data_IF_052498855909
#
_entry.id   IF_052498855909
#
_cell.length_a   1.000
_cell.length_b   1.000
_cell.length_c   1.000
_cell.angle_alpha   90.00
_cell.angle_beta   90.00
_cell.angle_gamma   90.00
#
_symmetry.space_group_name_H-M   'P 1'
#
loop_
_entity.id
_entity.type
_entity.pdbx_description
1 polymer ?
#
# COMPACT_ATOMS: atom_id res chain seq x y z
N UNK A 1 -1.20 -20.37 9.63
CA UNK A 1 -0.47 -18.79 9.03
C UNK A 1 -1.10 -19.10 8.13
N UNK A 2 -2.16 -18.72 7.55
CA UNK A 2 -2.63 -18.61 5.60
C UNK A 2 -1.63 -17.78 5.22
N UNK A 3 -0.84 -18.45 4.23
CA UNK A 3 -0.01 -17.34 3.00
C UNK A 3 -1.10 -17.49 1.69
N UNK A 4 -1.06 -15.77 1.53
CA UNK A 4 -1.88 -15.74 0.26
C UNK A 4 -1.10 -16.45 -0.84
N UNK A 5 -1.51 -17.45 -1.54
CA UNK A 5 -1.08 -17.63 -3.07
C UNK A 5 -1.31 -16.96 -3.81
N UNK A 6 -0.35 -16.69 -4.97
CA UNK A 6 -0.13 -15.95 -6.06
C UNK A 6 -1.25 -15.28 -6.76
N UNK A 7 -2.41 -16.21 -6.67
CA UNK A 7 -3.75 -16.16 -7.09
C UNK A 7 -4.44 -15.15 -6.51
N UNK A 8 -4.40 -14.98 -5.06
CA UNK A 8 -4.94 -14.14 -4.22
C UNK A 8 -4.33 -13.18 -4.03
N UNK A 9 -2.59 -13.28 -4.29
CA UNK A 9 -2.76 -11.82 -4.29
C UNK A 9 -2.50 -10.91 -5.52
N UNK A 10 -2.69 -11.52 -6.56
CA UNK A 10 -3.36 -10.73 -8.15
C UNK A 10 -4.69 -10.18 -7.67
N UNK A 11 -5.59 -10.47 -7.01
CA UNK A 11 -6.49 -10.06 -6.87
C UNK A 11 -6.57 -8.59 -5.63
N UNK A 12 -5.29 -8.53 -5.35
CA UNK A 12 -5.14 -7.04 -4.31
C UNK A 12 -4.09 -5.94 -5.52
N UNK A 13 -3.89 -6.72 -6.75
CA UNK A 13 -2.69 -5.90 -7.16
C UNK A 13 -3.20 -4.65 -7.20
N UNK A 14 -2.75 -3.48 -7.08
CA UNK A 14 -2.66 -1.95 -7.85
C UNK A 14 -1.80 -1.70 -9.14
N UNK A 15 -2.83 -1.14 -10.26
CA UNK A 15 -1.95 -1.11 -11.76
C UNK A 15 -2.01 0.55 -11.34
N UNK A 16 -0.65 0.80 -11.92
CA UNK A 16 -0.51 2.84 -12.08
C UNK A 16 -0.97 2.81 -13.61
N UNK A 17 -1.97 3.45 -13.79
CA UNK A 17 -1.94 4.26 -15.51
C UNK A 17 -2.17 5.88 -15.24
N UNK A 18 -1.14 6.32 -16.07
CA UNK A 18 -1.14 7.96 -16.30
C UNK A 18 -1.15 7.96 -14.67
N UNK A 19 -0.92 7.85 -13.39
CA UNK A 19 -0.62 8.58 -12.56
C UNK A 19 -1.87 8.35 -11.61
N UNK A 20 -2.55 7.59 -12.13
CA UNK A 20 -3.84 7.04 -11.21
C UNK A 20 -3.98 5.47 -10.60
N UNK A 21 -4.46 5.46 -9.84
CA UNK A 21 -4.47 4.22 -9.27
C UNK A 21 -5.79 3.20 -9.84
N UNK A 22 -5.72 1.64 -9.88
CA UNK A 22 -6.68 1.04 -10.48
C UNK A 22 -6.40 -0.18 -9.55
N UNK A 23 -7.80 -0.82 -9.58
CA UNK A 23 -7.86 -2.79 -8.84
C UNK A 23 -7.50 -3.27 -9.75
N UNK A 24 -7.50 -4.70 -9.53
CA UNK A 24 -7.70 -5.69 -10.57
C UNK A 24 -8.35 -5.50 -11.74
N UNK A 25 -9.88 -4.95 -11.37
CA UNK A 25 -10.59 -5.11 -12.10
C UNK A 25 -10.93 -3.97 -13.37
N UNK A 26 -8.94 -3.13 -13.07
CA UNK A 26 -9.63 -1.94 -13.86
C UNK A 26 -10.48 -0.82 -13.30
N UNK A 27 -10.27 -0.72 -12.31
CA UNK A 27 -11.60 0.56 -11.91
C UNK A 27 -10.79 1.31 -11.25
N UNK A 28 -11.14 2.11 -10.35
CA UNK A 28 -10.51 3.60 -10.24
C UNK A 28 -10.55 2.90 -8.59
N UNK A 29 -8.68 2.91 -8.24
CA UNK A 29 -9.21 2.25 -6.73
C UNK A 29 -9.26 3.52 -5.83
N UNK A 30 -10.29 3.19 -4.87
CA UNK A 30 -10.89 3.80 -3.78
C UNK A 30 -10.88 4.03 -2.47
N UNK A 31 -10.14 4.08 -1.58
CA UNK A 31 -10.22 3.72 -0.34
C UNK A 31 -11.40 4.29 0.71
N UNK A 32 -11.87 5.26 0.45
CA UNK A 32 -13.40 5.73 1.22
C UNK A 32 -14.19 5.16 1.59
N UNK A 33 -14.38 3.69 1.10
CA UNK A 33 -15.62 2.46 1.19
C UNK A 33 -14.80 1.41 2.29
N UNK A 34 -12.83 1.74 2.37
CA UNK A 34 -12.20 0.81 2.75
C UNK A 34 -11.89 1.27 4.52
N UNK A 35 -11.83 0.11 5.21
CA UNK A 35 -11.27 0.61 6.98
C UNK A 35 -10.39 -0.42 7.40
N UNK A 36 -9.27 0.18 8.14
CA UNK A 36 -8.10 -0.09 8.42
C UNK A 36 -8.53 0.50 9.90
N UNK A 37 -7.65 -0.87 10.57
CA UNK A 37 -7.76 -0.67 11.95
C UNK A 37 -6.83 0.09 12.79
N UNK A 38 -5.60 0.34 12.01
CA UNK A 38 -4.84 1.49 12.44
C UNK A 38 -5.11 2.30 12.60
N UNK A 39 -5.69 3.01 11.20
CA UNK A 39 -6.07 4.68 10.97
C UNK A 39 -7.61 4.68 10.63
N UNK A 40 -8.14 3.87 11.16
CA UNK A 40 -9.68 4.39 11.21
C UNK A 40 -9.99 4.04 9.47
N UNK A 41 -11.52 4.60 9.09
CA UNK A 41 -12.45 4.45 7.51
C UNK A 41 -11.74 5.29 7.10
N UNK A 42 -11.82 5.06 5.58
CA UNK A 42 -10.95 5.44 4.56
C UNK A 42 -9.70 5.40 3.83
N UNK A 43 -9.09 4.37 4.26
CA UNK A 43 -7.79 4.10 4.58
C UNK A 43 -7.50 2.23 3.91
N UNK A 44 -6.44 1.93 3.41
CA UNK A 44 -6.18 0.57 3.09
C UNK A 44 -4.82 0.45 3.45
N UNK A 45 -4.29 -0.75 3.66
CA UNK A 45 -3.01 -1.19 3.99
C UNK A 45 -2.57 -1.55 2.55
N UNK A 46 -1.47 -0.99 2.51
CA UNK A 46 -0.49 -1.54 1.04
C UNK A 46 1.14 -2.17 1.54
N UNK A 47 1.32 -2.84 0.51
CA UNK A 47 2.72 -3.37 0.43
C UNK A 47 3.08 -3.42 -1.02
N UNK A 48 4.23 -2.86 -1.20
CA UNK A 48 5.40 -2.85 -2.48
C UNK A 48 6.38 -4.52 -2.34
N UNK A 49 6.64 -4.91 -3.56
CA UNK A 49 7.71 -6.19 -3.49
C UNK A 49 8.61 -4.99 -4.28
N UNK A 50 10.15 -6.18 -4.40
CA UNK A 50 11.69 -5.91 -4.51
C UNK A 50 11.17 -5.28 -6.05
N UNK A 51 10.64 -5.70 -7.10
CA UNK A 51 10.04 -5.43 -8.33
C UNK A 51 9.21 -4.26 -8.73
N UNK A 52 8.59 -3.43 -7.62
CA UNK A 52 7.79 -2.45 -7.31
C UNK A 52 6.37 -2.62 -7.59
N UNK A 53 6.01 -4.10 -7.84
CA UNK A 53 4.64 -4.61 -7.56
C UNK A 53 3.44 -3.64 -6.68
N UNK A 54 2.47 -3.07 -6.48
CA UNK A 54 1.87 -2.62 -5.74
C UNK A 54 0.50 -3.51 -5.57
N UNK A 55 0.61 -3.63 -4.30
CA UNK A 55 -0.67 -4.33 -3.31
C UNK A 55 -1.33 -3.48 -2.45
N UNK A 56 -2.44 -3.31 -2.58
CA UNK A 56 -3.51 -2.73 -1.60
C UNK A 56 -4.55 -3.79 -1.08
N UNK A 57 -5.08 -3.75 0.39
CA UNK A 57 -6.05 -4.12 0.54
C UNK A 57 -7.00 -3.05 1.72
N UNK A 58 -8.36 -3.10 1.32
CA UNK A 58 -9.54 -2.00 1.68
C UNK A 58 -9.86 -2.11 3.04
N UNK A 59 -9.44 -3.65 3.80
CA UNK A 59 -10.51 -4.59 4.60
C UNK A 59 -8.91 -4.41 5.59
N UNK A 60 -8.73 -4.44 6.62
CA UNK A 60 -7.64 -4.88 7.58
C UNK A 60 -8.63 -5.62 8.58
N UNK A 61 -9.03 -6.72 8.56
CA UNK A 61 -9.81 -7.29 9.50
C UNK A 61 -8.95 -8.10 10.45
N UNK A 62 -9.07 -7.91 12.04
CA UNK A 62 -8.69 -8.70 12.85
C UNK A 62 -8.34 -10.39 12.78
N UNK A 63 -7.70 -10.23 12.31
CA UNK A 63 -7.54 -12.22 12.72
C UNK A 63 -7.15 -12.59 11.30
N UNK A 64 -7.30 -12.23 10.44
CA UNK A 64 -7.64 -12.80 8.34
C UNK A 64 -6.08 -11.81 8.00
N UNK A 65 -6.00 -10.76 7.89
CA UNK A 65 -5.39 -9.71 7.18
C UNK A 65 -3.98 -9.39 7.93
N UNK A 66 -2.97 -9.54 8.44
CA UNK A 66 -1.64 -8.39 8.65
C UNK A 66 -0.85 -8.13 7.41
N UNK A 67 0.38 -6.53 7.38
CA UNK A 67 1.10 -6.80 6.38
C UNK A 67 1.91 -8.10 5.98
N UNK A 68 2.15 -8.71 6.98
CA UNK A 68 2.79 -10.35 7.03
C UNK A 68 2.01 -11.42 6.36
N UNK A 69 0.61 -11.16 5.93
CA UNK A 69 0.41 -12.03 5.22
C UNK A 69 0.13 -11.51 3.56
N UNK A 70 0.60 -10.40 3.15
CA UNK A 70 0.69 -9.83 1.88
C UNK A 70 1.64 -10.68 1.40
N UNK A 71 3.16 -10.82 1.66
CA UNK A 71 4.05 -11.49 1.24
C UNK A 71 5.15 -12.51 1.92
N UNK A 72 4.13 -13.06 2.46
CA UNK A 72 5.01 -14.00 3.32
C UNK A 72 6.09 -14.78 3.63
N UNK A 73 6.91 -13.67 3.64
CA UNK A 73 7.63 -13.45 4.25
C UNK A 73 9.03 -13.08 3.42
N UNK A 74 8.73 -12.82 2.39
CA UNK A 74 8.95 -12.63 1.47
C UNK A 74 9.77 -11.21 1.22
N UNK A 75 10.70 -10.41 0.53
CA UNK A 75 11.68 -9.14 0.98
C UNK A 75 10.23 -8.11 0.38
N UNK A 76 9.85 -6.47 1.19
CA UNK A 76 9.32 -6.31 1.02
C UNK A 76 9.91 -4.82 0.64
N UNK A 77 9.97 -4.40 -0.35
CA UNK A 77 10.55 -2.70 -0.74
C UNK A 77 9.55 -1.63 -0.05
N UNK A 78 8.44 -1.29 0.26
CA UNK A 78 7.70 -0.81 1.22
C UNK A 78 6.55 -1.49 1.95
N UNK A 79 6.06 -0.84 3.30
CA UNK A 79 4.76 -1.13 3.76
C UNK A 79 4.28 -0.18 4.40
N UNK A 80 2.60 -0.08 4.62
CA UNK A 80 2.11 0.83 5.25
C UNK A 80 0.20 1.23 5.10
N UNK A 81 -0.03 2.54 4.99
CA UNK A 81 -1.02 2.52 4.51
C UNK A 81 -1.42 4.01 3.22
N UNK A 82 -2.80 3.89 2.67
CA UNK A 82 -2.80 4.51 1.86
C UNK A 82 -4.19 5.45 1.94
N UNK A 83 -4.02 6.23 1.52
CA UNK A 83 -5.30 7.19 1.26
C UNK A 83 -5.56 7.34 0.10
N UNK A 84 -6.34 6.68 -0.98
CA UNK A 84 -7.00 7.08 -2.46
C UNK A 84 -8.28 7.24 -2.69
N UNK A 85 -8.42 8.46 -3.08
CA UNK A 85 -9.62 8.39 -3.71
C UNK A 85 -9.79 8.75 -5.50
N UNK A 86 -10.51 8.17 -6.14
CA UNK A 86 -10.86 8.20 -7.44
C UNK A 86 -9.43 7.76 -8.20
N UNK A 87 -8.71 7.15 -7.89
CA UNK A 87 -7.62 6.20 -8.04
C UNK A 87 -6.45 7.35 -7.81
N UNK A 88 -6.34 8.42 -7.27
CA UNK A 88 -5.33 9.42 -6.71
C UNK A 88 -4.99 9.72 -5.55
N UNK A 89 -3.58 9.56 -5.12
CA UNK A 89 -3.36 9.35 -3.76
C UNK A 89 -3.15 9.91 -2.95
N UNK A 90 -4.21 10.71 -1.88
CA UNK A 90 -4.09 11.46 -0.78
C UNK A 90 -3.06 11.78 0.14
N UNK A 91 -2.95 10.16 1.11
CA UNK A 91 -2.00 10.10 1.60
C UNK A 91 -1.34 8.52 1.50
N UNK A 92 0.27 8.94 1.84
CA UNK A 92 0.86 7.87 2.12
C UNK A 92 1.56 7.79 3.32
N UNK A 93 1.34 6.27 4.40
CA UNK A 93 2.24 6.63 5.61
C UNK A 93 3.04 5.21 5.33
N UNK A 94 4.10 5.16 6.63
CA UNK A 94 4.71 4.07 6.25
C UNK A 94 4.77 3.55 7.94
N UNK A 95 3.46 3.63 8.27
CA UNK A 95 2.38 2.98 9.29
C UNK A 95 2.35 1.29 9.02
N UNK A 96 3.25 0.57 9.23
CA UNK A 96 3.05 -0.85 9.31
C UNK A 96 3.11 -1.74 10.09
N UNK A 97 3.22 -1.06 11.33
CA UNK A 97 3.26 -1.63 12.82
C UNK A 97 4.63 -2.39 12.74
N UNK A 98 4.78 -3.58 12.84
CA UNK A 98 6.14 -4.16 13.72
C UNK A 98 7.07 -4.24 12.33
N UNK A 99 6.48 -4.47 11.31
CA UNK A 99 7.77 -3.70 10.30
C UNK A 99 7.98 -2.41 10.25
N UNK A 100 9.38 -2.42 10.32
CA UNK A 100 9.71 -0.96 10.32
C UNK A 100 10.22 -1.09 9.68
N UNK A 101 10.16 -0.83 8.12
CA UNK A 101 11.40 -0.51 6.79
C UNK A 101 12.04 1.17 7.38
N UNK A 102 13.79 0.64 7.00
CA UNK A 102 14.29 2.20 7.38
C UNK A 102 13.54 2.99 6.25
N UNK A 103 13.81 4.70 6.94
CA UNK A 103 13.09 5.68 6.43
C UNK A 103 13.29 5.27 4.58
N UNK A 104 14.82 5.29 3.98
CA UNK A 104 15.07 4.80 3.02
C UNK A 104 14.35 4.28 1.73
N UNK A 105 13.58 3.17 2.76
CA UNK A 105 12.88 2.14 1.96
C UNK A 105 11.48 3.00 1.32
N UNK A 106 10.60 3.25 2.56
CA UNK A 106 9.42 4.23 2.40
C UNK A 106 9.79 5.46 0.97
N UNK A 107 11.13 6.04 1.43
CA UNK A 107 11.28 6.93 0.37
C UNK A 107 11.49 6.22 -1.28
N UNK A 108 11.72 5.35 -0.94
CA UNK A 108 12.27 4.61 -2.84
C UNK A 108 10.99 4.09 -3.48
N UNK A 109 10.40 3.57 -2.73
CA UNK A 109 8.94 3.39 -2.79
C UNK A 109 8.10 4.86 -3.44
N UNK A 110 7.61 5.81 -2.66
CA UNK A 110 7.46 6.98 -3.15
C UNK A 110 7.83 7.52 -4.65
N UNK A 111 9.45 7.42 -4.47
CA UNK A 111 9.91 7.54 -5.69
C UNK A 111 9.87 6.93 -7.03
N UNK A 112 9.68 5.79 -6.83
CA UNK A 112 9.14 4.76 -7.43
C UNK A 112 7.55 4.98 -8.56
N UNK A 113 6.79 5.30 -7.14
CA UNK A 113 5.64 5.94 -7.72
C UNK A 113 5.40 7.33 -8.51
N UNK A 114 6.19 8.42 -7.96
CA UNK A 114 6.59 9.13 -8.72
C UNK A 114 7.06 8.72 -10.04
N UNK A 115 7.94 8.19 -10.28
CA UNK A 115 8.25 7.33 -11.95
C UNK A 115 7.27 7.28 -12.47
N UNK A 116 6.61 6.26 -12.18
CA UNK A 116 4.93 6.00 -12.80
C UNK A 116 3.89 7.10 -12.95
N UNK A 117 4.15 7.93 -12.28
CA UNK A 117 3.53 9.49 -12.69
C UNK A 117 2.45 9.46 -11.89
N UNK A 118 2.79 9.25 -10.55
CA UNK A 118 1.83 9.39 -9.36
C UNK A 118 2.44 10.53 -8.43
N UNK A 119 1.28 11.75 -8.55
CA UNK A 119 1.47 12.95 -7.85
C UNK A 119 1.81 12.83 -5.91
N UNK A 120 2.75 12.91 -5.74
CA UNK A 120 3.54 12.44 -4.15
C UNK A 120 3.54 14.32 -4.10
N UNK A 121 3.14 14.67 -2.86
CA UNK A 121 4.04 15.92 -2.31
C UNK A 121 4.74 15.47 -0.80
N UNK A 122 5.20 15.96 -0.86
CA UNK A 122 5.76 15.91 0.50
C UNK A 122 4.82 16.18 1.87
N UNK A 123 3.71 17.02 1.71
CA UNK A 123 2.99 16.97 2.71
C UNK A 123 1.68 15.89 2.62
N UNK A 124 1.92 15.37 1.86
CA UNK A 124 0.77 13.60 1.31
C UNK A 124 1.68 12.76 2.58
N UNK A 125 3.09 12.33 2.54
CA UNK A 125 3.74 11.51 2.63
C UNK A 125 4.10 12.01 4.34
N UNK A 126 4.12 10.66 5.19
CA UNK A 126 3.90 10.70 6.69
C UNK A 126 4.89 9.59 6.89
N UNK A 127 5.91 10.49 7.77
CA UNK A 127 7.09 9.41 8.08
C UNK A 127 7.01 9.19 9.07
N UNK A 128 6.89 7.98 9.78
CA UNK A 128 6.38 7.72 11.66
C UNK A 128 7.66 6.75 12.38
N UNK A 129 8.38 6.14 10.85
CA UNK A 129 9.92 5.37 11.54
C UNK A 129 10.88 6.00 11.97
N UNK A 130 11.78 5.93 13.10
CA UNK A 130 12.90 6.59 13.73
C UNK A 130 13.75 6.86 12.23
N UNK A 131 14.60 7.65 12.88
CA UNK A 131 15.78 8.33 11.53
C UNK A 131 16.76 7.08 11.40
#
# INVERSE_FOLDING_TARGET
MDYLDENRRQAFRIEIRGGRLYNSNGELFDTRAGHSVWGGSGRAIFAMDEHGNLYAALEHAPGEFHHSSFLAGAPVAAAGELVVVNGVVQQLTDSSGHYRPERGHTLQAVNHLRALGVQLTAAQIRLEAPR
#
